data_IF_214375122073
#
_entry.id   IF_214375122073
#
_cell.length_a   1.000
_cell.length_b   1.000
_cell.length_c   1.000
_cell.angle_alpha   90.00
_cell.angle_beta   90.00
_cell.angle_gamma   90.00
#
_symmetry.space_group_name_H-M   'P 1'
#
loop_
_entity.id
_entity.type
_entity.pdbx_description
1 polymer ?
#
# COMPACT_ATOMS: atom_id res chain seq x y z
N UNK A 1 39.06 15.69 -18.27
CA UNK A 1 38.81 14.89 -17.87
C UNK A 1 37.20 14.51 -18.37
N UNK A 2 37.07 13.39 -19.12
CA UNK A 2 35.68 13.48 -19.25
C UNK A 2 35.26 12.64 -18.35
N UNK A 3 34.62 12.68 -17.12
CA UNK A 3 33.90 11.91 -16.11
C UNK A 3 32.89 11.16 -16.98
N UNK A 4 33.17 9.98 -17.75
CA UNK A 4 31.86 8.67 -17.76
C UNK A 4 31.39 8.65 -17.28
N UNK A 5 30.11 9.24 -16.71
CA UNK A 5 28.89 8.89 -15.94
C UNK A 5 28.35 7.28 -16.85
N UNK A 6 28.32 6.26 -16.36
CA UNK A 6 27.87 4.93 -17.03
C UNK A 6 26.41 5.30 -17.22
N UNK A 7 26.30 4.85 -18.53
CA UNK A 7 24.77 4.47 -19.07
C UNK A 7 24.05 4.15 -17.87
N UNK A 8 22.74 5.06 -17.17
CA UNK A 8 21.97 4.25 -16.15
C UNK A 8 21.43 2.92 -17.11
N UNK A 9 20.91 1.56 -16.22
CA UNK A 9 20.63 0.30 -16.73
C UNK A 9 19.00 0.74 -16.95
N UNK A 10 18.30 0.19 -17.71
CA UNK A 10 16.96 -0.26 -18.30
C UNK A 10 16.33 0.01 -16.73
N UNK A 11 16.53 -1.20 -16.22
CA UNK A 11 16.22 -1.89 -15.02
C UNK A 11 16.24 -0.78 -13.89
N UNK A 12 17.26 -0.11 -13.56
CA UNK A 12 17.34 1.38 -12.79
C UNK A 12 15.96 2.51 -13.31
N UNK A 13 16.25 2.93 -14.45
CA UNK A 13 15.28 4.05 -15.13
C UNK A 13 13.82 3.15 -14.86
N UNK A 14 13.47 1.89 -15.33
CA UNK A 14 12.82 1.05 -14.67
C UNK A 14 11.74 1.81 -13.23
N UNK A 15 13.08 1.35 -12.33
CA UNK A 15 12.38 1.34 -10.75
C UNK A 15 11.95 3.06 -9.99
N UNK A 16 13.19 3.31 -10.76
CA UNK A 16 12.65 4.95 -10.36
C UNK A 16 11.66 5.58 -11.07
N UNK A 17 11.36 5.38 -12.31
CA UNK A 17 10.08 5.65 -12.71
C UNK A 17 9.02 4.88 -12.09
N UNK A 18 9.30 3.65 -11.39
CA UNK A 18 7.71 3.33 -11.00
C UNK A 18 7.54 3.99 -9.22
N UNK A 19 8.99 3.94 -9.03
CA UNK A 19 8.50 4.79 -7.98
C UNK A 19 8.27 6.55 -7.51
N UNK A 20 8.45 7.38 -8.74
CA UNK A 20 7.87 8.53 -8.93
C UNK A 20 6.33 8.78 -9.35
N UNK A 21 5.92 7.33 -10.11
CA UNK A 21 4.36 7.31 -10.74
C UNK A 21 3.90 6.68 -9.13
N UNK A 22 4.14 6.23 -8.53
CA UNK A 22 3.98 5.90 -6.80
C UNK A 22 4.06 7.15 -6.54
N UNK A 23 4.41 8.20 -6.33
CA UNK A 23 4.67 9.08 -5.70
C UNK A 23 3.86 10.24 -5.52
N UNK A 24 3.57 10.28 -7.44
CA UNK A 24 2.42 10.80 -7.93
C UNK A 24 1.07 10.68 -7.76
N UNK A 25 0.78 9.60 -7.57
CA UNK A 25 -0.44 8.93 -6.90
C UNK A 25 -0.40 8.93 -5.74
N UNK A 26 0.08 8.99 -4.54
CA UNK A 26 -0.27 9.36 -3.35
C UNK A 26 0.28 10.60 -2.55
N UNK A 27 0.59 11.77 -3.92
CA UNK A 27 0.99 12.87 -3.69
C UNK A 27 1.67 13.27 -2.97
N UNK A 28 2.94 12.73 -2.89
CA UNK A 28 3.51 13.10 -2.08
C UNK A 28 5.27 12.81 -2.83
N UNK A 29 6.26 13.12 -1.91
CA UNK A 29 7.55 13.53 -2.69
C UNK A 29 8.84 12.82 -2.03
N UNK A 30 9.01 12.20 -2.51
CA UNK A 30 10.36 11.45 -2.28
C UNK A 30 11.60 12.35 -3.04
N UNK A 31 12.59 12.44 -2.22
CA UNK A 31 13.99 13.49 -3.30
C UNK A 31 14.42 11.91 -4.18
N UNK A 32 15.25 12.24 -5.12
CA UNK A 32 15.37 11.66 -6.38
C UNK A 32 16.69 10.64 -5.51
N UNK A 33 17.78 11.70 -4.89
CA UNK A 33 18.78 11.26 -4.11
C UNK A 33 18.20 10.02 -3.62
N UNK A 34 17.29 10.08 -2.32
CA UNK A 34 16.97 8.60 -1.98
C UNK A 34 15.74 7.67 -2.56
N UNK A 35 15.45 8.24 -4.04
CA UNK A 35 14.90 7.15 -5.07
C UNK A 35 15.98 6.90 -5.48
N UNK A 36 17.03 7.00 -5.84
CA UNK A 36 18.26 6.13 -6.44
C UNK A 36 18.84 5.40 -5.26
N UNK A 37 19.07 5.87 -4.31
CA UNK A 37 19.79 4.63 -3.31
C UNK A 37 19.22 4.11 -3.01
N UNK A 38 17.69 4.10 -2.96
CA UNK A 38 16.36 2.72 -2.81
C UNK A 38 16.70 1.79 -4.07
N UNK A 39 16.73 2.15 -5.29
CA UNK A 39 16.72 1.95 -5.99
C UNK A 39 17.99 1.03 -6.29
N UNK A 40 19.32 1.54 -5.84
CA UNK A 40 20.47 1.00 -6.06
C UNK A 40 20.53 -0.01 -5.18
N UNK A 41 20.15 -0.03 -4.10
CA UNK A 41 19.39 -1.21 -2.54
C UNK A 41 19.06 -2.22 -3.53
N UNK A 42 17.86 -2.11 -4.18
CA UNK A 42 17.15 -3.59 -4.79
C UNK A 42 18.00 -4.01 -5.54
N UNK A 43 18.76 -3.43 -6.67
CA UNK A 43 19.43 -3.74 -7.52
C UNK A 43 20.53 -4.74 -7.26
N UNK A 44 21.03 -4.11 -5.89
CA UNK A 44 22.55 -5.26 -5.66
C UNK A 44 21.34 -6.39 -4.40
N UNK A 45 20.11 -6.19 -4.11
CA UNK A 45 19.93 -7.24 -3.09
C UNK A 45 19.09 -8.41 -4.18
N UNK A 46 19.50 -9.96 -3.74
CA UNK A 46 18.39 -10.39 -4.09
C UNK A 46 17.48 -10.70 -3.89
N UNK A 47 17.46 -10.15 -2.69
CA UNK A 47 15.83 -10.29 -1.75
C UNK A 47 16.13 -9.18 -1.10
N UNK A 48 15.00 -8.19 -1.53
CA UNK A 48 15.21 -6.64 -0.77
C UNK A 48 14.27 -7.47 0.77
N UNK A 49 14.95 -6.50 2.29
CA UNK A 49 14.37 -6.47 3.57
C UNK A 49 13.66 -5.23 3.62
N UNK A 50 12.23 -5.47 3.94
CA UNK A 50 11.45 -4.73 4.05
C UNK A 50 11.45 -3.50 4.98
N UNK A 51 12.29 -3.91 5.83
CA UNK A 51 12.85 -2.30 7.12
C UNK A 51 13.60 -1.52 6.29
N UNK A 52 14.90 -2.48 5.76
CA UNK A 52 16.29 -1.78 5.22
C UNK A 52 15.55 -0.88 3.88
N UNK A 53 14.60 -1.24 3.04
CA UNK A 53 13.79 -0.60 2.11
C UNK A 53 12.82 0.14 2.64
N UNK A 54 12.12 0.38 3.65
CA UNK A 54 11.47 1.29 4.26
C UNK A 54 11.85 2.34 4.62
N UNK A 55 13.59 2.08 5.92
CA UNK A 55 14.09 3.39 6.10
C UNK A 55 14.58 4.05 5.00
N UNK A 56 15.00 3.26 3.75
CA UNK A 56 15.88 4.29 2.74
C UNK A 56 14.81 5.36 2.14
N UNK A 57 13.90 4.43 2.21
CA UNK A 57 12.41 5.40 1.25
C UNK A 57 11.66 6.73 2.42
N UNK A 58 11.55 6.16 3.81
CA UNK A 58 11.36 6.85 4.22
C UNK A 58 12.18 7.58 5.61
N UNK A 59 13.23 8.09 5.23
CA UNK A 59 14.36 7.85 6.47
C UNK A 59 14.18 8.90 7.22
N UNK A 60 13.33 9.83 7.39
CA UNK A 60 12.54 10.79 8.41
C UNK A 60 11.68 9.92 9.34
N UNK A 61 11.14 8.36 9.02
CA UNK A 61 10.29 7.96 10.14
C UNK A 61 11.42 7.62 11.32
N UNK A 62 10.66 7.48 12.23
CA UNK A 62 11.13 6.91 13.19
C UNK A 62 11.50 5.44 13.80
N UNK A 63 9.47 5.35 12.96
CA UNK A 63 9.88 3.37 13.03
C UNK A 63 9.15 2.85 11.95
N UNK A 64 9.28 1.64 11.81
CA UNK A 64 9.00 1.30 10.44
C UNK A 64 7.80 0.82 10.59
N UNK A 65 7.65 -0.11 11.72
CA UNK A 65 6.00 -0.27 11.78
C UNK A 65 5.03 0.39 12.76
N UNK A 66 4.06 0.95 12.44
CA UNK A 66 3.33 1.89 13.49
C UNK A 66 2.93 1.22 14.51
N UNK A 67 2.98 1.93 15.65
CA UNK A 67 2.91 2.42 16.69
C UNK A 67 1.89 2.42 17.47
N UNK A 68 0.82 2.53 16.47
CA UNK A 68 -0.70 3.16 16.83
C UNK A 68 -1.37 3.00 15.25
N UNK A 69 -2.63 3.00 16.12
CA UNK A 69 -3.86 3.35 14.98
C UNK A 69 -3.58 4.14 13.90
N UNK A 70 -3.24 3.70 12.84
CA UNK A 70 -3.39 4.57 11.57
C UNK A 70 -4.25 4.63 10.96
N UNK A 71 -4.43 6.01 9.89
CA UNK A 71 -5.93 6.10 9.54
C UNK A 71 -5.67 6.07 8.14
N UNK A 72 -6.59 5.28 7.11
CA UNK A 72 -6.74 5.60 6.03
C UNK A 72 -7.35 6.27 5.28
N UNK A 73 -6.84 7.44 4.53
CA UNK A 73 -8.08 8.48 4.19
C UNK A 73 -8.25 8.14 2.45
N UNK A 74 -9.62 8.38 2.25
CA UNK A 74 -9.67 8.62 0.52
C UNK A 74 -9.65 9.91 0.36
N UNK A 75 -8.51 10.15 -1.06
CA UNK A 75 -8.54 11.12 -1.67
C UNK A 75 -9.00 11.71 -1.91
N UNK A 76 -10.73 11.32 -2.27
CA UNK A 76 -11.84 12.42 -2.43
C UNK A 76 -12.90 12.70 -1.66
N UNK A 77 -12.96 11.88 -0.48
CA UNK A 77 -13.87 11.57 0.56
C UNK A 77 -13.03 11.06 1.91
N UNK A 78 -13.57 12.64 2.68
CA UNK A 78 -14.46 12.71 4.00
C UNK A 78 -14.53 10.93 4.75
N UNK A 79 -13.33 10.33 4.89
CA UNK A 79 -13.48 8.72 5.22
C UNK A 79 -12.25 8.28 5.78
N UNK A 80 -12.70 9.03 7.29
CA UNK A 80 -10.86 8.05 7.82
C UNK A 80 -11.27 6.93 8.57
N UNK A 81 -10.46 5.47 7.88
CA UNK A 81 -10.92 4.63 8.52
C UNK A 81 -9.58 4.42 8.92
N UNK A 82 -9.68 3.36 10.51
CA UNK A 82 -8.44 3.26 11.52
C UNK A 82 -8.50 1.50 10.39
N UNK A 83 -6.70 1.61 10.22
CA UNK A 83 -6.24 0.48 10.00
C UNK A 83 -6.33 -0.34 10.65
N UNK A 84 -6.54 -0.40 12.04
CA UNK A 84 -6.46 -1.14 12.73
C UNK A 84 -8.01 -1.94 12.84
N UNK A 85 -9.30 -1.30 11.91
CA UNK A 85 -10.53 -1.48 12.12
C UNK A 85 -10.53 -2.82 10.47
N UNK A 86 -9.94 -2.15 9.25
CA UNK A 86 -9.73 -3.22 8.26
C UNK A 86 -8.86 -3.98 8.33
N UNK A 87 -8.01 -3.84 9.04
CA UNK A 87 -6.47 -4.85 9.21
C UNK A 87 -6.00 -5.62 10.42
N UNK A 88 -5.13 -5.44 10.29
CA UNK A 88 -4.76 -6.14 12.31
C UNK A 88 -4.46 -5.25 12.82
N UNK A 89 -4.36 -5.42 13.89
CA UNK A 89 -4.26 -4.16 15.58
C UNK A 89 -2.73 -4.08 15.15
N UNK A 90 -1.92 -2.45 15.46
CA UNK A 90 -0.69 -2.59 15.15
C UNK A 90 0.09 -3.15 16.15
N UNK A 91 -0.10 -3.73 17.42
CA UNK A 91 0.54 -4.78 18.14
C UNK A 91 0.48 -6.23 17.80
N UNK A 92 -0.03 -6.27 16.91
CA UNK A 92 0.14 -7.86 16.45
C UNK A 92 0.66 -7.83 14.89
N UNK A 93 1.14 -6.45 14.31
CA UNK A 93 2.41 -7.08 13.11
C UNK A 93 3.09 -7.62 13.76
N UNK A 94 3.28 -8.72 12.93
CA UNK A 94 4.88 -9.46 12.96
C UNK A 94 5.48 -9.22 12.15
N UNK A 95 6.72 -8.83 11.87
CA UNK A 95 7.95 -8.01 11.15
C UNK A 95 8.16 -9.33 10.30
N UNK A 96 8.67 -10.66 11.36
CA UNK A 96 8.95 -11.71 10.41
C UNK A 96 8.18 -11.89 9.48
N UNK A 97 6.52 -12.04 9.67
CA UNK A 97 5.82 -12.16 8.79
C UNK A 97 5.76 -11.56 7.29
N UNK A 98 5.60 -10.53 7.57
CA UNK A 98 5.99 -9.40 6.81
C UNK A 98 7.32 -9.44 5.78
N UNK A 99 8.53 -9.86 6.20
CA UNK A 99 9.30 -10.78 5.32
C UNK A 99 9.20 -11.94 4.85
N UNK A 100 8.76 -12.52 5.76
CA UNK A 100 7.91 -14.09 4.67
C UNK A 100 7.14 -13.89 3.40
N UNK A 101 5.93 -12.98 3.24
CA UNK A 101 5.24 -12.51 2.57
C UNK A 101 6.37 -12.32 1.69
N UNK A 102 7.45 -10.87 1.65
CA UNK A 102 8.22 -10.70 0.83
C UNK A 102 9.28 -11.85 -0.32
N UNK A 103 9.53 -12.68 1.32
CA UNK A 103 10.08 -13.57 0.86
C UNK A 103 9.90 -14.61 -0.39
N UNK A 104 8.38 -15.00 -0.20
CA UNK A 104 7.36 -15.75 -1.11
C UNK A 104 6.93 -15.49 -2.32
N UNK A 105 7.10 -13.69 -2.19
CA UNK A 105 6.76 -13.50 -3.73
C UNK A 105 7.93 -13.50 -4.91
N UNK A 106 9.33 -13.60 -3.90
CA UNK A 106 10.79 -13.19 -4.62
C UNK A 106 10.47 -15.15 -5.50
N UNK A 107 9.90 -15.70 -4.92
CA UNK A 107 9.92 -16.97 -4.97
C UNK A 107 9.02 -17.45 -5.78
N UNK A 108 8.16 -16.62 -6.58
CA UNK A 108 7.03 -17.14 -7.45
C UNK A 108 7.16 -16.24 -8.61
N UNK A 109 7.21 -16.92 -9.65
CA UNK A 109 6.48 -16.05 -11.38
C UNK A 109 5.64 -16.04 -11.40
N UNK A 110 4.15 -16.74 -10.55
CA UNK A 110 2.90 -16.19 -10.39
C UNK A 110 2.29 -14.66 -10.62
N UNK A 111 1.86 -13.93 -11.24
CA UNK A 111 2.05 -12.45 -11.36
C UNK A 111 0.33 -12.21 -10.66
N UNK A 112 -0.46 -13.51 -10.24
CA UNK A 112 -1.71 -13.00 -9.17
C UNK A 112 -1.74 -13.65 -8.22
N UNK A 113 -0.43 -14.79 -7.47
CA UNK A 113 0.03 -14.87 -6.87
C UNK A 113 0.50 -13.62 -6.00
N UNK A 114 1.79 -12.95 -6.51
CA UNK A 114 2.21 -11.79 -6.41
C UNK A 114 1.41 -10.62 -6.18
N UNK A 115 0.38 -10.49 -7.08
CA UNK A 115 -0.86 -9.52 -6.19
C UNK A 115 -1.78 -9.90 -5.27
N UNK A 116 -1.85 -10.93 -4.60
CA UNK A 116 -2.13 -11.68 -3.69
C UNK A 116 -1.64 -11.08 -2.46
N UNK A 117 -0.18 -11.41 -2.16
CA UNK A 117 0.55 -10.73 -1.01
C UNK A 117 0.59 -9.19 -1.05
N UNK A 118 0.43 -8.64 -2.12
CA UNK A 118 -0.01 -7.23 -2.55
C UNK A 118 -1.23 -6.69 -1.59
N UNK A 119 -2.12 -7.34 -1.59
CA UNK A 119 -3.58 -7.45 -0.91
C UNK A 119 -3.29 -7.69 -0.01
N UNK A 120 -2.81 -8.85 1.00
CA UNK A 120 -2.62 -9.43 2.15
C UNK A 120 -1.55 -8.18 3.08
N UNK A 121 -0.50 -7.68 2.22
CA UNK A 121 0.19 -6.53 2.49
C UNK A 121 -0.79 -5.12 2.40
N UNK A 122 -1.74 -4.77 1.86
CA UNK A 122 -2.72 -3.73 1.93
C UNK A 122 -3.68 -3.52 2.65
N UNK A 123 -4.04 -4.40 3.28
CA UNK A 123 -4.88 -5.05 4.17
C UNK A 123 -4.21 -5.11 5.81
N UNK A 124 -3.18 -5.25 6.05
CA UNK A 124 -1.83 -5.36 7.20
C UNK A 124 -2.10 -3.91 7.58
N UNK A 125 -1.57 -2.97 6.50
CA UNK A 125 -1.31 -1.78 6.54
C UNK A 125 0.06 -1.25 7.54
N UNK A 126 1.07 -2.06 7.40
CA UNK A 126 2.28 -2.36 8.22
C UNK A 126 2.61 -0.59 9.24
N UNK A 127 2.80 0.31 7.91
CA UNK A 127 3.86 1.18 8.76
C UNK A 127 2.93 2.01 8.76
N UNK A 128 3.52 3.27 9.17
CA UNK A 128 2.61 4.66 9.69
C UNK A 128 2.18 5.81 8.24
N UNK A 129 2.87 5.29 7.19
CA UNK A 129 3.12 6.05 5.94
C UNK A 129 3.65 5.58 5.13
N UNK A 130 3.34 5.32 3.78
CA UNK A 130 4.01 4.89 2.52
C UNK A 130 3.25 3.41 2.40
N UNK A 131 2.21 2.84 3.03
CA UNK A 131 1.96 1.24 2.42
C UNK A 131 1.86 1.50 1.07
N UNK A 132 1.02 1.87 0.60
CA UNK A 132 0.93 2.21 -0.97
C UNK A 132 2.25 1.89 -1.72
N UNK A 133 2.91 2.64 -1.37
CA UNK A 133 4.52 2.64 -2.16
C UNK A 133 5.05 1.24 -1.99
N UNK A 134 5.15 1.26 -0.50
CA UNK A 134 6.16 0.17 -0.44
C UNK A 134 5.52 -1.21 -0.51
N UNK A 135 4.18 -0.94 -0.87
CA UNK A 135 3.41 -2.59 -1.31
C UNK A 135 3.24 -2.47 -2.82
N UNK A 136 3.00 -1.43 -4.06
CA UNK A 136 3.64 -1.64 -4.95
C UNK A 136 5.13 -2.03 -5.35
N UNK A 137 5.95 -1.18 -4.89
CA UNK A 137 7.04 -1.55 -4.96
C UNK A 137 7.95 -3.01 -4.98
N UNK A 138 7.34 -3.53 -3.67
CA UNK A 138 8.03 -5.14 -2.91
C UNK A 138 7.56 -6.03 -3.71
N UNK A 139 6.21 -6.13 -4.23
CA UNK A 139 4.83 -7.51 -5.05
C UNK A 139 5.18 -7.16 -5.98
N UNK A 140 5.19 -5.87 -6.89
CA UNK A 140 4.93 -5.75 -8.11
C UNK A 140 5.73 -5.09 -8.87
N UNK A 141 6.28 -3.52 -8.37
CA UNK A 141 6.82 -3.64 -9.63
C UNK A 141 8.27 -3.70 -9.93
N UNK A 142 9.18 -4.54 -8.19
CA UNK A 142 10.11 -4.84 -8.87
C UNK A 142 10.41 -6.69 -9.59
N UNK A 143 8.79 -6.80 -9.99
CA UNK A 143 8.73 -8.19 -10.82
C UNK A 143 8.09 -7.63 -12.08
N UNK A 144 8.50 -6.43 -12.40
CA UNK A 144 8.10 -5.95 -13.56
C UNK A 144 6.68 -5.75 -14.35
N UNK A 145 5.73 -5.42 -12.96
CA UNK A 145 4.22 -5.56 -12.83
C UNK A 145 4.12 -3.82 -12.46
N UNK A 146 3.78 -2.88 -13.19
CA UNK A 146 3.89 -1.58 -13.57
C UNK A 146 2.86 -1.35 -13.00
N UNK A 147 2.48 -0.92 -12.17
CA UNK A 147 0.68 -0.90 -11.21
C UNK A 147 1.36 0.68 -11.26
N UNK A 148 2.14 1.57 -10.52
CA UNK A 148 1.93 2.40 -10.32
C UNK A 148 1.60 3.29 -11.54
N UNK A 149 2.55 3.06 -12.61
CA UNK A 149 2.54 3.44 -13.98
C UNK A 149 1.03 3.53 -14.47
N UNK A 150 0.34 2.16 -14.28
CA UNK A 150 -0.60 1.83 -15.01
C UNK A 150 -2.10 2.44 -14.19
N UNK A 151 -1.89 2.48 -12.74
CA UNK A 151 -3.53 3.45 -12.29
C UNK A 151 -2.39 5.00 -12.45
N UNK A 152 -1.86 5.40 -13.04
CA UNK A 152 -1.46 6.94 -13.05
C UNK A 152 -2.43 7.15 -14.53
N UNK A 153 -2.03 6.41 -15.39
CA UNK A 153 -2.47 6.91 -16.94
C UNK A 153 -3.73 6.14 -17.57
N UNK A 154 -4.27 5.07 -16.24
CA UNK A 154 -5.68 4.47 -16.90
C UNK A 154 -6.85 4.30 -15.66
N UNK A 155 -7.63 5.18 -16.21
CA UNK A 155 -9.36 5.27 -15.88
C UNK A 155 -9.66 4.01 -15.18
N UNK A 156 -9.33 3.19 -16.07
CA UNK A 156 -10.00 1.41 -16.14
C UNK A 156 -9.21 0.94 -15.39
N UNK A 157 -7.78 1.33 -14.86
CA UNK A 157 -7.27 0.51 -13.94
C UNK A 157 -7.44 1.02 -12.64
N UNK A 158 -7.95 1.94 -12.27
CA UNK A 158 -8.40 2.61 -11.03
C UNK A 158 -9.63 2.36 -10.89
N UNK A 159 -10.57 2.09 -11.23
CA UNK A 159 -12.08 1.53 -11.50
C UNK A 159 -11.63 0.11 -10.92
N UNK A 160 -10.78 -0.73 -11.60
CA UNK A 160 -10.53 -2.20 -10.74
C UNK A 160 -9.99 -2.29 -10.03
N UNK A 161 -8.52 -1.82 -9.60
CA UNK A 161 -8.50 -1.18 -8.38
C UNK A 161 -8.79 -1.13 -7.53
N UNK A 162 -10.49 -0.61 -7.27
CA UNK A 162 -11.44 0.23 -6.61
C UNK A 162 -11.88 -1.00 -6.10
N UNK A 163 -12.82 -1.82 -7.13
CA UNK A 163 -13.63 -3.23 -7.15
C UNK A 163 -12.27 -4.35 -5.90
N UNK A 164 -11.54 -4.30 -6.72
CA UNK A 164 -10.62 -5.20 -5.64
C UNK A 164 -10.59 -5.07 -4.13
N UNK A 165 -10.62 -3.73 -4.11
CA UNK A 165 -10.12 -3.49 -2.68
C UNK A 165 -11.58 -3.39 -1.94
N UNK A 166 -12.79 -3.11 -2.40
CA UNK A 166 -13.99 -3.23 -1.73
C UNK A 166 -14.48 -5.28 -1.47
N UNK A 167 -13.94 -5.59 -2.23
CA UNK A 167 -13.85 -7.00 -2.10
C UNK A 167 -13.02 -7.59 -0.94
N UNK A 168 -11.49 -6.93 -0.87
CA UNK A 168 -10.66 -7.06 0.31
C UNK A 168 -11.01 -6.93 1.84
N UNK A 169 -11.64 -5.56 1.12
CA UNK A 169 -12.00 -4.73 2.68
C UNK A 169 -13.57 -5.48 3.27
N UNK A 170 -14.01 -6.30 2.88
CA UNK A 170 -15.44 -6.94 3.20
C UNK A 170 -17.11 -6.64 2.91
N UNK A 171 -16.85 -5.56 2.18
CA UNK A 171 -18.52 -5.29 2.12
C UNK A 171 -19.22 -5.82 1.54
N UNK A 172 -20.34 -6.01 2.55
CA UNK A 172 -21.36 -6.88 3.08
C UNK A 172 -22.85 -6.29 2.48
N UNK A 173 -23.71 -5.98 1.81
CA UNK A 173 -24.92 -5.41 1.31
C UNK A 173 -25.46 -4.73 2.58
N UNK A 174 -25.26 -5.09 4.23
CA UNK A 174 -25.30 -4.12 4.98
C UNK A 174 -24.60 -3.15 5.39
N UNK A 175 -23.54 -3.15 4.86
CA UNK A 175 -22.11 -2.03 4.70
C UNK A 175 -22.50 -1.10 3.79
N UNK A 176 -23.28 -0.66 3.19
CA UNK A 176 -23.85 0.13 2.96
C UNK A 176 -24.87 1.17 3.47
N UNK A 177 -24.97 0.85 4.44
CA UNK A 177 -25.38 1.68 5.58
C UNK A 177 -24.05 2.69 6.31
N UNK A 178 -22.95 1.77 6.10
CA UNK A 178 -21.46 2.42 6.66
C UNK A 178 -21.02 2.82 5.43
N UNK A 179 -21.79 4.09 4.98
CA UNK A 179 -21.37 5.13 3.60
C UNK A 179 -20.93 6.14 4.90
N UNK A 180 -19.09 6.34 4.92
CA UNK A 180 -18.74 7.41 5.35
C UNK A 180 -18.22 8.57 4.53
N UNK A 181 -19.21 8.30 3.40
CA UNK A 181 -19.71 9.80 2.58
C UNK A 181 -20.75 10.55 3.45
N UNK A 182 -21.05 10.06 4.72
CA UNK A 182 -22.05 10.53 5.27
C UNK A 182 -21.33 11.46 6.32
N UNK A 183 -20.00 10.55 6.81
CA UNK A 183 -19.50 11.12 8.34
C UNK A 183 -18.90 12.06 8.09
N UNK A 184 -18.21 12.43 7.47
CA UNK A 184 -16.80 13.55 7.35
C UNK A 184 -16.25 14.15 6.47
N UNK A 185 -17.64 14.17 5.54
CA UNK A 185 -17.27 15.78 4.48
C UNK A 185 -16.56 16.99 5.18
N UNK A 186 -15.23 17.29 4.61
CA UNK A 186 -14.52 18.42 5.35
C UNK A 186 -14.09 18.34 6.38
N UNK A 187 -12.60 17.67 6.94
CA UNK A 187 -11.99 18.98 6.85
C UNK A 187 -10.62 18.89 6.42
N UNK A 188 -9.89 19.31 5.60
CA UNK A 188 -8.66 19.24 5.25
C UNK A 188 -7.93 20.24 6.44
N UNK A 189 -7.12 19.65 7.56
CA UNK A 189 -6.24 20.49 8.18
C UNK A 189 -4.73 20.17 8.24
N UNK A 190 -4.54 21.50 6.99
CA UNK A 190 -2.79 21.46 7.33
C UNK A 190 -2.72 22.17 8.67
N UNK A 191 -1.69 21.49 8.98
CA UNK A 191 -1.18 21.64 10.54
C UNK A 191 0.65 21.11 10.55
N UNK A 192 1.13 22.28 10.81
CA UNK A 192 2.65 22.73 11.28
C UNK A 192 2.84 22.14 12.42
N UNK A 193 1.92 21.03 13.54
CA UNK A 193 2.26 20.42 14.74
C UNK A 193 1.59 19.02 14.73
N UNK A 194 2.56 18.06 15.15
CA UNK A 194 2.30 16.87 15.54
C UNK A 194 1.39 16.55 16.61
N UNK A 195 0.80 16.69 17.03
CA UNK A 195 0.10 16.85 18.26
C UNK A 195 -2.08 16.98 17.84
N UNK A 196 -2.25 16.90 16.43
CA UNK A 196 -3.52 17.07 16.45
C UNK A 196 -4.23 15.67 15.73
N UNK A 197 -4.09 14.55 16.58
CA UNK A 197 -4.51 13.41 16.33
C UNK A 197 -5.47 12.53 17.29
N UNK A 198 -5.96 13.48 18.37
CA UNK A 198 -7.41 13.56 19.56
C UNK A 198 -8.37 13.94 19.82
N UNK A 199 -8.51 15.10 19.07
CA UNK A 199 -9.93 15.55 19.26
C UNK A 199 -10.47 15.63 17.74
N UNK A 200 -11.73 15.15 17.17
CA UNK A 200 -13.29 14.80 17.79
C UNK A 200 -13.64 13.62 17.37
N UNK A 201 -14.32 13.00 18.54
CA UNK A 201 -15.22 11.84 18.21
C UNK A 201 -16.07 11.90 19.33
N UNK A 202 -17.54 12.30 19.04
CA UNK A 202 -18.57 12.22 19.73
C UNK A 202 -18.08 11.16 20.98
N UNK A 203 -18.91 11.06 22.50
CA UNK A 203 -18.90 9.79 23.05
C UNK A 203 -19.38 8.61 22.71
N UNK A 204 -20.38 8.80 21.93
CA UNK A 204 -21.53 7.78 21.35
C UNK A 204 -20.51 6.72 19.80
N UNK A 205 -19.93 7.83 19.04
CA UNK A 205 -19.38 7.41 18.06
C UNK A 205 -18.01 6.78 18.41
N UNK A 206 -17.75 7.19 19.54
CA UNK A 206 -16.56 6.56 20.30
C UNK A 206 -16.59 4.98 20.77
N UNK A 207 -18.21 4.90 21.41
CA UNK A 207 -18.51 3.91 21.49
C UNK A 207 -18.79 2.91 21.04
N UNK A 208 -19.40 2.91 19.84
CA UNK A 208 -19.79 2.35 18.50
C UNK A 208 -17.82 1.94 17.59
N UNK A 209 -17.46 2.75 17.83
CA UNK A 209 -15.90 2.67 17.30
C UNK A 209 -15.04 1.82 17.79
N UNK A 210 -15.33 1.95 18.89
CA UNK A 210 -14.22 0.98 20.17
C UNK A 210 -15.04 -0.55 20.14
N UNK A 211 -16.47 -0.47 19.66
CA UNK A 211 -17.20 -1.88 19.73
C UNK A 211 -16.90 -2.36 18.45
N UNK A 212 -17.07 -1.55 17.14
CA UNK A 212 -16.51 -2.34 16.21
C UNK A 212 -14.93 -2.53 15.83
N UNK A 213 -13.99 -2.22 16.80
CA UNK A 213 -12.40 -2.47 16.51
C UNK A 213 -12.62 -3.99 17.44
N UNK A 214 -13.08 -4.25 18.72
CA UNK A 214 -13.20 -5.22 19.44
C UNK A 214 -14.04 -6.57 19.18
N UNK A 215 -14.90 -5.49 17.54
CA UNK A 215 -15.39 -7.13 17.10
C UNK A 215 -15.01 -7.83 15.61
N UNK A 216 -14.01 -7.47 15.50
CA UNK A 216 -12.65 -7.66 14.64
C UNK A 216 -11.81 -9.23 14.99
N UNK A 217 -12.91 -10.21 15.45
CA UNK A 217 -12.06 -11.21 15.70
C UNK A 217 -10.98 -12.20 15.32
N UNK A 218 -10.32 -11.62 13.97
CA UNK A 218 -9.36 -12.61 12.95
C UNK A 218 -8.42 -12.68 13.97
N UNK A 219 -8.51 -14.17 13.76
CA UNK A 219 -6.77 -14.67 14.59
C UNK A 219 -5.81 -14.25 13.56
N UNK A 220 -4.47 -14.08 14.46
CA UNK A 220 -3.46 -13.44 13.44
C UNK A 220 -3.11 -13.99 12.07
N UNK A 221 -3.19 -15.70 12.02
CA UNK A 221 -3.30 -16.35 10.92
C UNK A 221 -4.39 -16.21 9.73
N UNK A 222 -5.21 -15.40 10.27
CA UNK A 222 -6.78 -14.84 9.14
C UNK A 222 -6.22 -13.83 8.62
N UNK A 223 -5.36 -13.06 9.28
CA UNK A 223 -5.09 -11.80 8.08
C UNK A 223 -4.15 -12.00 7.37
N UNK A 224 -3.59 -13.12 7.17
CA UNK A 224 -1.96 -13.52 6.53
C UNK A 224 -2.60 -14.41 5.05
N UNK A 225 -4.27 -15.04 5.41
CA UNK A 225 -4.44 -15.91 4.21
C UNK A 225 -5.76 -14.88 3.84
N UNK A 226 -5.69 -15.02 2.11
CA UNK A 226 -6.43 -14.55 1.50
C UNK A 226 -6.94 -15.35 0.16
N UNK A 227 -8.17 -16.05 0.34
CA UNK A 227 -8.80 -16.66 -0.77
C UNK A 227 -9.60 -15.80 -1.40
N UNK A 228 -8.65 -15.79 -2.79
CA UNK A 228 -9.57 -15.36 -4.20
C UNK A 228 -10.49 -15.86 -4.79
N UNK A 229 -11.49 -15.41 -4.66
CA UNK A 229 -12.78 -15.78 -5.15
C UNK A 229 -12.47 -15.71 -6.92
N UNK A 230 -13.30 -16.46 -8.17
CA UNK A 230 -13.21 -16.46 -9.03
C UNK A 230 -13.27 -15.42 -9.97
N UNK A 231 -14.55 -14.38 -9.96
CA UNK A 231 -14.38 -13.05 -9.79
C UNK A 231 -13.20 -12.04 -9.70
N UNK A 232 -13.17 -12.28 -8.89
CA UNK A 232 -11.77 -11.17 -8.24
C UNK A 232 -10.57 -11.71 -9.20
N UNK A 233 -10.37 -12.74 -8.98
CA UNK A 233 -9.21 -13.35 -9.31
C UNK A 233 -9.11 -12.95 -11.38
N UNK A 234 -10.36 -12.68 -11.70
CA UNK A 234 -10.92 -12.25 -13.07
C UNK A 234 -10.46 -10.85 -13.22
N UNK A 235 -10.88 -9.88 -12.35
CA UNK A 235 -10.48 -8.33 -12.28
C UNK A 235 -8.60 -8.38 -12.16
N UNK A 236 -8.19 -9.10 -11.44
CA UNK A 236 -6.65 -8.81 -10.68
C UNK A 236 -5.92 -9.03 -12.28
N UNK A 237 -6.82 -10.32 -12.91
CA UNK A 237 -5.93 -10.71 -14.55
C UNK A 237 -6.31 -9.43 -15.57
N UNK A 238 -7.42 -8.67 -15.55
CA UNK A 238 -7.37 -7.82 -16.29
C UNK A 238 -7.09 -6.61 -15.85
N UNK A 239 -6.55 -5.77 -15.07
CA UNK A 239 -5.60 -5.19 -13.99
C UNK A 239 -4.11 -5.65 -14.85
N UNK A 240 -3.76 -7.25 -14.17
CA UNK A 240 -2.38 -7.21 -14.92
C UNK A 240 -1.80 -7.02 -16.27
N UNK A 241 -3.20 -7.49 -17.24
CA UNK A 241 -3.61 -7.44 -18.56
C UNK A 241 -2.99 -5.66 -18.84
N UNK A 242 -3.94 -4.75 -18.28
CA UNK A 242 -3.46 -3.87 -18.88
C UNK A 242 -2.01 -3.30 -18.19
N UNK A 243 -1.55 -3.83 -17.10
CA UNK A 243 0.00 -2.82 -17.20
C UNK A 243 0.72 -3.81 -18.41
N UNK A 244 0.73 -4.64 -18.75
CA UNK A 244 1.84 -4.92 -20.15
C UNK A 244 1.70 -3.81 -21.02
N UNK A 245 0.12 -2.90 -20.93
CA UNK A 245 0.00 -1.87 -22.17
C UNK A 245 1.05 -0.59 -21.90
N UNK A 246 1.73 -0.91 -20.52
CA UNK A 246 2.46 0.19 -19.60
C UNK A 246 3.97 0.12 -19.55
N UNK A 247 4.06 -1.16 -19.93
CA UNK A 247 5.55 -1.89 -19.38
C UNK A 247 6.80 -1.56 -20.31
N UNK A 248 6.02 -0.74 -21.51
CA UNK A 248 7.08 -0.49 -22.26
C UNK A 248 6.66 1.11 -22.10
N UNK A 249 6.28 2.34 -21.06
CA UNK A 249 6.45 3.65 -20.73
C UNK A 249 7.01 3.73 -20.17
N UNK A 250 8.14 2.79 -19.06
CA UNK A 250 8.96 3.28 -17.86
C UNK A 250 10.16 2.66 -18.93
#
# INVERSE_FOLDING_TARGET
MNTYTPSESRLSAYLKQCILNSNFIEQDFIPNETVNEAVQYILDSNQPNIDELYRLLFPKRQHVFRQCNVYVSGKNNSKVISADNIGIRHELIDPHYLQELVNKANQTNDPITKFKYYLIYQRIHPHEDGNGRIGRLLFLEIYNIPLSTTLRYSIKARKLMNEIFIYTNGSSVDDAKLRFDVIMKKHQIKTDDDAICRYEIEIEDRAKFMRLINDNQRTCDQYYILDLKDEITAKINDLISLTQTYSHTC
#
